data_IF_698887953602
#
_entry.id   IF_698887953602
#
_cell.length_a   1.000
_cell.length_b   1.000
_cell.length_c   1.000
_cell.angle_alpha   90.00
_cell.angle_beta   90.00
_cell.angle_gamma   90.00
#
_symmetry.space_group_name_H-M   'P 1'
#
loop_
_entity.id
_entity.type
_entity.pdbx_description
1 polymer ?
#
# COMPACT_ATOMS: atom_id res chain seq x y z
N UNK A 1 -4.91 -1.90 -20.01
CA UNK A 1 -4.26 -0.85 -18.55
C UNK A 1 -4.03 0.29 -19.09
N UNK A 2 -4.48 1.23 -17.92
CA UNK A 2 -4.55 2.57 -18.05
C UNK A 2 -3.17 3.09 -17.47
N UNK A 3 -2.32 3.51 -18.44
CA UNK A 3 -0.79 3.86 -17.77
C UNK A 3 -1.29 5.12 -17.28
N UNK A 4 -0.25 5.76 -16.59
CA UNK A 4 -0.18 6.55 -15.42
C UNK A 4 0.76 7.74 -16.46
N UNK A 5 0.10 9.27 -16.15
CA UNK A 5 0.79 10.03 -16.35
C UNK A 5 2.60 10.42 -16.55
N UNK A 6 3.11 9.46 -15.94
CA UNK A 6 4.37 9.44 -15.45
C UNK A 6 5.14 8.31 -16.40
N UNK A 7 3.94 7.28 -15.99
CA UNK A 7 4.15 5.42 -17.02
C UNK A 7 4.56 5.94 -18.07
N UNK A 8 3.58 6.61 -19.09
CA UNK A 8 3.76 7.21 -20.39
C UNK A 8 4.97 7.75 -20.93
N UNK A 9 5.25 8.45 -20.12
CA UNK A 9 6.53 8.88 -20.84
C UNK A 9 8.26 7.90 -20.31
N UNK A 10 7.73 6.73 -19.96
CA UNK A 10 8.95 5.86 -19.89
C UNK A 10 8.41 4.38 -19.96
N UNK A 11 7.71 3.76 -20.85
CA UNK A 11 7.27 2.36 -20.39
C UNK A 11 8.17 1.42 -20.53
N UNK A 12 8.33 0.65 -19.31
CA UNK A 12 9.31 -0.57 -19.08
C UNK A 12 8.80 -1.28 -19.54
N UNK A 13 9.18 -2.45 -20.24
CA UNK A 13 8.57 -3.95 -21.17
C UNK A 13 8.79 -4.83 -19.51
N UNK A 14 8.00 -5.48 -19.45
CA UNK A 14 7.86 -6.63 -18.67
C UNK A 14 8.03 -7.93 -19.31
N UNK A 15 8.34 -9.13 -18.82
CA UNK A 15 8.71 -10.19 -20.17
C UNK A 15 8.13 -11.79 -19.18
N UNK A 16 7.48 -10.98 -17.57
CA UNK A 16 6.60 -12.05 -16.79
C UNK A 16 5.45 -12.23 -17.61
N UNK A 17 5.30 -13.80 -17.69
CA UNK A 17 4.19 -14.55 -18.20
C UNK A 17 3.07 -15.04 -17.24
N UNK A 18 3.24 -14.53 -15.81
CA UNK A 18 2.11 -14.69 -15.14
C UNK A 18 1.40 -13.76 -14.90
N UNK A 19 -0.15 -13.47 -14.95
CA UNK A 19 -0.82 -12.99 -14.28
C UNK A 19 -0.42 -12.22 -13.11
N UNK A 20 -0.61 -11.17 -12.68
CA UNK A 20 -0.32 -10.17 -11.15
C UNK A 20 -1.98 -10.87 -11.00
N UNK A 21 -2.10 -11.65 -9.32
CA UNK A 21 -3.15 -12.07 -9.06
C UNK A 21 -3.83 -11.00 -7.93
N UNK A 22 -2.74 -10.43 -6.98
CA UNK A 22 -3.25 -9.52 -6.05
C UNK A 22 -2.38 -8.29 -6.00
N UNK A 23 -2.66 -7.18 -5.71
CA UNK A 23 -1.83 -5.77 -6.21
C UNK A 23 -0.62 -6.07 -4.74
N UNK A 24 0.66 -4.98 -5.09
CA UNK A 24 1.52 -4.65 -3.87
C UNK A 24 0.73 -4.49 -2.70
N UNK A 25 0.96 -4.95 -0.97
CA UNK A 25 0.84 -4.50 -0.46
C UNK A 25 1.57 -2.95 0.50
N UNK A 26 0.86 -2.43 1.07
CA UNK A 26 1.52 -1.00 2.04
C UNK A 26 2.84 -1.65 2.40
N UNK A 27 3.91 -1.68 1.93
CA UNK A 27 4.96 -2.16 2.34
C UNK A 27 5.67 -1.45 3.98
N UNK A 28 5.30 -0.42 4.49
CA UNK A 28 5.37 0.15 5.75
C UNK A 28 3.74 -0.08 6.89
N UNK A 29 2.86 -0.77 6.40
CA UNK A 29 1.68 -0.80 6.81
C UNK A 29 1.56 -1.13 8.34
N UNK A 30 2.53 -2.18 8.81
CA UNK A 30 2.57 -2.81 9.90
C UNK A 30 3.30 -1.81 11.09
N UNK A 31 4.31 -0.90 10.07
CA UNK A 31 4.72 0.17 11.26
C UNK A 31 3.84 1.03 11.73
N UNK A 32 3.45 1.78 10.77
CA UNK A 32 2.22 2.50 11.04
C UNK A 32 1.05 2.18 11.85
N UNK A 33 0.48 0.90 11.35
CA UNK A 33 -0.85 0.30 11.74
C UNK A 33 -0.18 0.24 13.89
N UNK A 34 1.01 -0.55 13.81
CA UNK A 34 1.48 -0.60 14.99
C UNK A 34 1.49 0.52 16.02
N UNK A 35 1.89 2.28 15.50
CA UNK A 35 1.97 3.00 15.82
C UNK A 35 0.81 3.57 16.51
N UNK A 36 -0.20 3.66 15.03
CA UNK A 36 -1.75 3.97 15.45
C UNK A 36 -2.27 3.36 16.09
N UNK A 37 -2.20 1.84 16.76
CA UNK A 37 -2.53 1.34 17.99
C UNK A 37 -2.29 1.86 19.25
N UNK A 38 -0.56 1.97 19.20
CA UNK A 38 -0.16 2.02 20.65
C UNK A 38 -0.83 3.92 20.56
N UNK A 39 -0.95 4.59 20.04
CA UNK A 39 -1.02 5.90 20.01
C UNK A 39 -2.96 5.91 20.75
N UNK A 40 -3.91 4.95 20.44
CA UNK A 40 -5.29 4.66 20.85
C UNK A 40 -5.48 5.82 20.51
N UNK A 41 -5.64 6.69 19.50
CA UNK A 41 -5.99 8.20 19.57
C UNK A 41 -7.62 8.09 18.60
N UNK A 42 -7.92 6.88 18.49
CA UNK A 42 -9.72 6.35 18.35
C UNK A 42 -10.14 5.68 19.00
N UNK A 43 -9.54 5.42 20.44
CA UNK A 43 -10.31 4.53 21.28
C UNK A 43 -10.56 5.87 22.35
N UNK A 44 -11.62 5.80 22.78
CA UNK A 44 -12.50 6.79 23.82
C UNK A 44 -11.68 6.75 24.97
N UNK A 45 -11.61 7.65 26.00
CA UNK A 45 -10.57 7.64 27.35
C UNK A 45 -10.62 6.64 28.14
N UNK A 46 -12.23 6.11 28.33
CA UNK A 46 -13.38 5.58 28.96
C UNK A 46 -12.18 4.10 28.97
N UNK A 47 -12.11 3.62 27.42
CA UNK A 47 -11.82 2.21 26.80
C UNK A 47 -10.44 1.95 26.38
N UNK A 48 -9.57 2.55 26.60
CA UNK A 48 -8.18 2.64 26.63
C UNK A 48 -7.22 1.56 27.42
#
# INVERSE_FOLDING_TARGET
MSYSYTEKKRIRKNFGTFAKVMDLPNLIETQTKSYSEFLQADVAPEAR
#
